data_IF_030710015325
#
_entry.id   IF_030710015325
#
_cell.length_a   1.000
_cell.length_b   1.000
_cell.length_c   1.000
_cell.angle_alpha   90.00
_cell.angle_beta   90.00
_cell.angle_gamma   90.00
#
_symmetry.space_group_name_H-M   'P 1'
#
loop_
_entity.id
_entity.type
_entity.pdbx_description
1 polymer ?
#
# COMPACT_ATOMS: atom_id res chain seq x y z
N UNK A 1 29.33 18.78 10.63
CA UNK A 1 28.51 17.38 9.92
C UNK A 1 27.21 17.29 10.16
N UNK A 2 26.50 17.65 8.98
CA UNK A 2 24.65 17.66 9.51
C UNK A 2 24.09 16.22 8.85
N UNK A 3 23.67 15.33 10.14
CA UNK A 3 23.00 14.42 9.39
C UNK A 3 22.11 14.70 8.65
N UNK A 4 21.90 14.71 7.88
CA UNK A 4 20.91 14.73 6.75
C UNK A 4 20.10 13.39 6.89
N UNK A 5 18.93 13.76 8.04
CA UNK A 5 17.84 12.72 8.12
C UNK A 5 17.30 12.99 6.90
N UNK A 6 17.82 11.72 5.86
CA UNK A 6 16.46 11.81 4.73
C UNK A 6 15.41 11.63 5.04
N UNK A 7 14.48 12.80 4.84
CA UNK A 7 13.18 12.86 5.07
C UNK A 7 12.78 11.44 4.48
N UNK A 8 11.75 10.60 4.89
CA UNK A 8 11.30 9.47 4.38
C UNK A 8 10.17 9.80 3.93
N UNK A 9 10.23 9.44 2.16
CA UNK A 9 9.72 9.94 1.07
C UNK A 9 8.05 9.51 2.01
N UNK A 10 7.37 11.11 1.84
CA UNK A 10 5.72 11.28 2.61
C UNK A 10 4.89 9.95 2.46
N UNK A 11 4.44 9.00 3.24
CA UNK A 11 3.96 8.11 3.34
C UNK A 11 2.36 8.59 3.03
N UNK A 12 1.57 8.34 2.29
CA UNK A 12 0.26 8.15 2.18
C UNK A 12 -0.67 6.65 2.95
N UNK A 13 -1.40 7.45 3.60
CA UNK A 13 -2.27 6.32 4.31
C UNK A 13 -3.62 6.31 4.20
N UNK A 14 -4.06 5.65 3.94
CA UNK A 14 -5.88 5.39 3.19
C UNK A 14 -6.42 3.66 4.08
N UNK A 15 -7.80 4.15 4.95
CA UNK A 15 -8.17 3.32 5.83
C UNK A 15 -9.57 2.91 4.61
N UNK A 16 -9.63 2.05 4.24
CA UNK A 16 -10.83 1.43 3.74
C UNK A 16 -11.54 0.26 4.24
N UNK A 17 -12.84 0.01 3.63
CA UNK A 17 -14.00 -1.12 4.35
C UNK A 17 -14.25 -1.85 3.48
N UNK A 18 -13.96 -3.08 3.17
CA UNK A 18 -14.08 -4.22 1.87
C UNK A 18 -15.45 -5.02 2.67
N UNK A 19 -15.96 -5.17 2.19
CA UNK A 19 -17.18 -6.18 2.85
C UNK A 19 -17.04 -5.75 4.83
N UNK A 20 -16.65 -7.12 5.33
CA UNK A 20 -16.80 -6.54 6.72
C UNK A 20 -15.33 -6.66 7.43
N UNK A 21 -14.05 -6.09 6.40
CA UNK A 21 -12.84 -6.68 6.75
C UNK A 21 -12.49 -4.96 6.75
N UNK A 22 -11.67 -4.35 7.68
CA UNK A 22 -10.79 -3.07 7.29
C UNK A 22 -10.01 -3.23 6.53
N UNK A 23 -9.08 -2.75 5.65
CA UNK A 23 -8.16 -2.71 4.80
C UNK A 23 -7.37 -0.70 5.68
N UNK A 24 -6.37 -1.31 5.84
CA UNK A 24 -5.26 -0.06 5.84
C UNK A 24 -3.85 -0.16 4.94
N UNK A 25 -3.77 0.78 4.40
CA UNK A 25 -3.35 0.98 3.13
C UNK A 25 -2.19 2.13 3.44
N UNK A 26 -0.60 2.03 3.82
CA UNK A 26 0.37 3.02 3.69
C UNK A 26 1.26 2.66 2.22
N UNK A 27 0.90 3.95 1.92
CA UNK A 27 2.10 3.83 0.00
C UNK A 27 3.22 4.40 0.00
N UNK A 28 4.01 4.66 -0.94
CA UNK A 28 5.32 6.07 -1.02
C UNK A 28 4.93 5.84 -2.57
N UNK A 29 5.31 7.26 -2.79
CA UNK A 29 6.02 7.09 -4.03
C UNK A 29 7.11 6.73 -4.38
N UNK A 30 8.16 5.79 -5.17
CA UNK A 30 9.11 5.65 -5.51
C UNK A 30 9.47 6.76 -6.91
N UNK A 31 10.31 7.76 -6.53
CA UNK A 31 10.79 8.42 -7.10
C UNK A 31 11.20 7.77 -8.90
N UNK A 32 10.73 8.15 -9.78
CA UNK A 32 11.13 7.12 -11.06
C UNK A 32 10.55 8.37 -12.18
N UNK A 33 11.24 8.60 -12.63
CA UNK A 33 11.54 9.87 -13.99
C UNK A 33 10.17 9.34 -15.45
N UNK A 34 9.71 8.22 -15.41
CA UNK A 34 8.95 8.11 -16.48
C UNK A 34 7.29 7.48 -16.29
N UNK A 35 7.03 6.91 -16.89
CA UNK A 35 5.41 7.36 -17.51
C UNK A 35 4.45 6.48 -16.15
N UNK A 36 4.66 4.90 -15.33
CA UNK A 36 4.19 4.46 -14.83
C UNK A 36 4.81 4.95 -13.04
N UNK A 37 3.72 5.48 -12.56
CA UNK A 37 4.15 5.90 -10.90
C UNK A 37 4.30 4.51 -10.37
N UNK A 38 5.42 4.06 -10.02
CA UNK A 38 5.80 3.15 -8.75
C UNK A 38 5.60 3.36 -7.70
N UNK A 39 4.70 2.73 -6.66
CA UNK A 39 4.39 2.94 -5.33
C UNK A 39 4.73 1.52 -5.08
N UNK A 40 5.49 2.12 -3.52
CA UNK A 40 5.54 0.72 -2.44
C UNK A 40 4.44 1.03 -1.81
N UNK A 41 4.17 0.00 -1.47
CA UNK A 41 2.58 -0.21 -0.65
C UNK A 41 3.04 -1.33 0.30
N UNK A 42 1.83 -0.95 1.68
CA UNK A 42 2.15 -2.02 2.63
C UNK A 42 0.44 -2.24 3.19
N UNK A 43 0.24 -3.51 3.81
CA UNK A 43 -1.21 -3.38 3.69
C UNK A 43 -1.77 -4.03 4.80
N UNK A 44 -2.48 -3.83 5.65
CA UNK A 44 -3.09 -4.18 7.34
C UNK A 44 -4.50 -4.72 6.98
N UNK A 45 -5.11 -5.89 6.99
CA UNK A 45 -6.15 -6.62 7.34
C UNK A 45 -6.84 -6.37 8.73
N UNK A 46 -7.88 -5.83 9.46
CA UNK A 46 -8.33 -5.98 10.67
C UNK A 46 -6.98 -5.56 11.86
N UNK A 47 -6.37 -5.02 10.99
CA UNK A 47 -4.60 -4.91 12.00
C UNK A 47 -3.73 -5.76 12.27
N UNK A 48 -4.04 -7.00 11.14
CA UNK A 48 -2.95 -7.89 10.65
C UNK A 48 -1.95 -7.26 9.42
N UNK A 49 -0.88 -7.69 9.33
CA UNK A 49 0.04 -7.17 8.67
C UNK A 49 -0.41 -8.42 6.95
N UNK A 50 -0.87 -8.00 6.30
CA UNK A 50 -0.75 -9.25 4.96
C UNK A 50 0.02 -8.67 3.88
N UNK A 51 0.64 -7.12 3.64
CA UNK A 51 1.60 -7.35 2.73
C UNK A 51 3.04 -6.55 2.92
N UNK A 52 3.74 -6.56 3.09
CA UNK A 52 4.78 -5.40 3.49
C UNK A 52 5.68 -4.90 1.98
N UNK A 53 5.60 -4.00 2.37
CA UNK A 53 6.51 -3.25 1.47
C UNK A 53 6.62 -3.37 -0.13
N UNK A 54 5.43 -3.67 -0.99
CA UNK A 54 5.24 -4.66 -2.19
C UNK A 54 5.24 -3.07 -2.85
N UNK A 55 6.56 -3.53 -4.80
CA UNK A 55 6.40 -2.40 -5.28
C UNK A 55 5.78 -3.37 -6.68
N UNK A 56 4.36 -2.01 -7.00
CA UNK A 56 3.66 -2.20 -7.65
C UNK A 56 2.28 -1.75 -8.15
N UNK A 57 1.68 -2.19 -8.63
CA UNK A 57 0.32 -1.50 -9.12
C UNK A 57 -0.35 -1.92 -7.24
N UNK A 58 -1.26 -1.12 -6.54
CA UNK A 58 -2.02 -1.54 -5.78
C UNK A 58 -3.53 -2.00 -6.05
N UNK A 59 -3.70 -1.92 -7.42
CA UNK A 59 -5.24 -2.47 -7.96
C UNK A 59 -4.81 -4.14 -8.15
N UNK A 60 -4.27 -4.62 -8.46
CA UNK A 60 -3.99 -5.72 -8.57
C UNK A 60 -3.85 -6.78 -7.37
N UNK A 61 -3.68 -5.96 -5.89
CA UNK A 61 -3.17 -6.70 -4.95
C UNK A 61 -4.61 -6.98 -4.63
N UNK A 62 -5.60 -5.92 -5.06
CA UNK A 62 -6.98 -5.92 -4.82
C UNK A 62 -8.32 -6.65 -5.59
N UNK A 63 -7.48 -6.74 -6.75
CA UNK A 63 -8.03 -7.47 -8.05
C UNK A 63 -7.82 -9.18 -7.41
N UNK A 64 -6.84 -9.61 -6.62
CA UNK A 64 -6.51 -10.96 -6.28
C UNK A 64 -7.13 -11.19 -5.16
N UNK A 65 -7.50 -10.36 -4.47
CA UNK A 65 -8.41 -10.86 -3.32
C UNK A 65 -10.17 -11.17 -3.81
N UNK A 66 -9.88 -12.47 -4.02
CA UNK A 66 -10.93 -13.56 -4.46
C UNK A 66 -12.33 -12.44 -3.19
N UNK A 67 -13.53 -12.11 -4.12
CA UNK A 67 -14.57 -11.88 -3.54
C UNK A 67 -15.13 -12.68 -2.64
N UNK A 68 -14.23 -13.47 -1.75
CA UNK A 68 -15.16 -14.25 -0.62
C UNK A 68 -16.15 -13.87 0.13
N UNK A 69 -17.19 -13.79 -0.78
CA UNK A 69 -18.27 -13.56 -0.70
C UNK A 69 -19.41 -13.79 -1.41
N UNK A 70 -19.54 -14.84 -2.38
CA UNK A 70 -20.76 -15.50 -3.05
C UNK A 70 -20.87 -17.17 -2.53
N UNK A 71 -21.16 -17.63 -0.78
CA UNK A 71 -21.63 -18.92 -0.77
C UNK A 71 -22.89 -17.94 -0.60
#
# INVERSE_FOLDING_TARGET
MGKQNGVAPASHRMKMNVGDQTYVIESRALGGLHEHRLYAYRVWCDGELVQDWTEGNMADFFGQLSTAGKS
#
